data_IF_139819632733
#
_entry.id   IF_139819632733
#
_cell.length_a   1.000
_cell.length_b   1.000
_cell.length_c   1.000
_cell.angle_alpha   90.00
_cell.angle_beta   90.00
_cell.angle_gamma   90.00
#
_symmetry.space_group_name_H-M   'P 1'
#
loop_
_entity.id
_entity.type
_entity.pdbx_description
1 polymer ?
#
# COMPACT_ATOMS: atom_id res chain seq x y z
N UNK A 1 -9.00 -16.45 2.57
CA UNK A 1 -9.22 -15.07 2.41
C UNK A 1 -7.63 -14.46 1.76
N UNK A 2 -7.15 -14.07 1.19
CA UNK A 2 -6.12 -13.92 0.40
C UNK A 2 -5.77 -12.50 0.55
N UNK A 3 -4.91 -11.57 0.72
CA UNK A 3 -4.19 -10.59 1.31
C UNK A 3 -3.42 -9.59 0.33
N UNK A 4 -3.21 -8.54 -0.02
CA UNK A 4 -2.22 -7.80 -0.67
C UNK A 4 -1.60 -6.56 0.04
N UNK A 5 0.04 -6.29 0.88
CA UNK A 5 0.14 -5.44 1.37
C UNK A 5 1.21 -4.80 0.10
N UNK A 6 0.68 -3.27 0.49
CA UNK A 6 1.30 -1.91 -0.35
C UNK A 6 2.38 -1.12 0.75
N UNK A 7 3.65 -1.30 0.52
CA UNK A 7 4.44 -0.16 1.20
C UNK A 7 4.58 0.89 0.37
N UNK A 8 4.44 2.21 1.19
CA UNK A 8 4.39 3.59 0.58
C UNK A 8 5.75 4.50 1.02
N UNK A 9 6.66 4.42 0.10
CA UNK A 9 7.67 5.39 0.39
C UNK A 9 8.64 5.38 -0.66
N UNK A 10 9.25 6.80 -0.94
CA UNK A 10 10.75 6.37 -1.68
C UNK A 10 11.95 6.35 -0.92
N UNK A 11 11.76 6.13 0.88
CA UNK A 11 12.97 5.76 1.28
C UNK A 11 13.17 4.46 1.23
N UNK A 12 11.82 3.56 0.93
CA UNK A 12 11.67 2.03 0.64
C UNK A 12 11.80 1.46 -0.44
N UNK A 13 11.86 1.93 -1.43
CA UNK A 13 12.22 1.85 -2.53
C UNK A 13 13.71 1.90 -3.27
N UNK A 14 14.12 3.03 -2.64
CA UNK A 14 15.66 3.20 -2.63
C UNK A 14 16.51 2.28 -1.42
N UNK A 15 15.95 1.91 -0.94
CA UNK A 15 16.21 0.47 0.23
C UNK A 15 17.15 1.31 1.34
N UNK A 16 16.67 2.54 1.63
CA UNK A 16 17.32 3.58 2.72
C UNK A 16 16.84 3.06 4.08
N UNK A 17 16.00 2.52 4.33
CA UNK A 17 14.88 1.57 5.62
C UNK A 17 14.69 0.49 4.90
N UNK A 18 14.16 -0.24 6.15
CA UNK A 18 13.79 -1.87 6.27
C UNK A 18 11.99 -1.55 6.43
N UNK A 19 11.36 -2.18 5.71
CA UNK A 19 9.95 -2.36 5.70
C UNK A 19 9.26 -3.54 6.61
N UNK A 20 9.73 -2.77 8.14
CA UNK A 20 8.95 -3.27 9.14
C UNK A 20 7.66 -2.77 9.41
N UNK A 21 7.12 -2.48 8.67
CA UNK A 21 5.61 -2.57 8.97
C UNK A 21 5.17 -4.09 7.81
N UNK A 22 5.39 -3.90 6.48
CA UNK A 22 4.96 -4.89 5.87
C UNK A 22 5.33 -6.15 6.59
N UNK A 23 6.60 -6.89 7.39
CA UNK A 23 7.08 -7.53 8.42
C UNK A 23 5.67 -7.90 9.39
N UNK A 24 5.57 -7.09 9.83
CA UNK A 24 4.57 -6.96 11.20
C UNK A 24 3.34 -7.42 10.88
N UNK A 25 2.55 -6.95 9.78
CA UNK A 25 1.31 -6.96 9.49
C UNK A 25 1.17 -8.47 8.81
N UNK A 26 2.24 -9.00 7.85
CA UNK A 26 2.03 -10.15 7.16
C UNK A 26 2.07 -11.34 8.25
N UNK A 27 2.95 -10.94 9.68
CA UNK A 27 2.62 -11.98 11.21
C UNK A 27 1.77 -11.72 11.38
N UNK A 28 0.90 -10.15 11.86
CA UNK A 28 -0.59 -10.29 12.27
C UNK A 28 -1.69 -10.85 11.53
N UNK A 29 -1.75 -10.96 10.40
CA UNK A 29 -2.33 -11.10 9.40
C UNK A 29 -2.83 -12.67 9.80
N UNK A 30 -1.08 -13.24 9.47
CA UNK A 30 -1.12 -14.89 9.24
C UNK A 30 -1.64 -15.71 10.64
N UNK A 31 -1.36 -15.07 12.00
CA UNK A 31 -2.02 -15.11 12.99
C UNK A 31 -3.91 -15.05 12.65
N UNK A 32 -4.10 -14.42 12.03
CA UNK A 32 -5.70 -14.68 12.19
C UNK A 32 -5.76 -15.53 10.49
N UNK A 33 -4.95 -16.09 10.39
CA UNK A 33 -5.76 -17.09 9.27
C UNK A 33 -5.56 -16.60 7.88
N UNK A 34 -4.95 -14.74 7.57
CA UNK A 34 -4.77 -14.63 6.49
C UNK A 34 -3.85 -14.78 5.80
N UNK A 35 -4.16 -15.52 3.93
CA UNK A 35 -2.70 -15.66 3.81
C UNK A 35 -2.25 -13.94 2.50
N UNK A 36 -0.91 -14.04 2.82
CA UNK A 36 -0.27 -12.80 1.95
C UNK A 36 -0.08 -13.16 0.52
N UNK A 37 -0.61 -13.03 -0.35
CA UNK A 37 -0.27 -13.29 -1.80
C UNK A 37 0.96 -12.50 -2.10
N UNK A 38 0.91 -11.38 -1.80
CA UNK A 38 2.05 -10.52 -2.24
C UNK A 38 2.62 -9.20 -1.16
N UNK A 39 3.84 -8.33 -1.32
CA UNK A 39 4.10 -7.76 -1.14
C UNK A 39 4.13 -6.32 -2.13
N UNK A 40 3.57 -5.03 -2.26
CA UNK A 40 3.96 -4.48 -3.30
C UNK A 40 5.20 -3.30 -2.55
N UNK A 41 6.05 -2.66 -3.07
CA UNK A 41 6.83 -1.30 -2.32
C UNK A 41 6.87 -0.67 -3.43
N UNK A 42 6.30 0.76 -3.14
CA UNK A 42 6.00 1.46 -4.37
C UNK A 42 6.41 3.33 -3.66
N UNK A 43 7.13 4.07 -4.69
CA UNK A 43 8.15 5.28 -4.51
C UNK A 43 6.25 6.15 -4.27
N UNK A 44 6.61 7.62 -3.84
CA UNK A 44 5.77 8.60 -3.27
C UNK A 44 4.86 9.54 -4.72
N UNK A 45 4.78 8.96 -5.40
CA UNK A 45 4.51 8.92 -6.73
C UNK A 45 3.01 8.25 -7.40
N UNK A 46 1.91 9.28 -7.25
CA UNK A 46 0.56 9.31 -7.16
C UNK A 46 0.58 7.55 -8.34
N UNK A 47 1.11 7.89 -9.75
CA UNK A 47 0.56 7.52 -10.38
C UNK A 47 0.81 5.34 -10.19
N UNK A 48 2.42 5.62 -9.80
CA UNK A 48 3.00 4.14 -8.91
C UNK A 48 1.86 3.85 -7.64
N UNK A 49 1.08 4.91 -6.97
CA UNK A 49 0.15 4.13 -5.78
C UNK A 49 -1.39 3.86 -6.12
N UNK A 50 -1.89 4.31 -7.59
CA UNK A 50 -3.09 4.39 -8.29
C UNK A 50 -2.32 2.99 -9.18
N UNK A 51 -1.56 2.58 -9.65
CA UNK A 51 -1.45 1.10 -10.52
C UNK A 51 -1.21 0.11 -9.30
N UNK A 52 -0.48 0.25 -8.42
CA UNK A 52 -0.66 -0.87 -7.11
C UNK A 52 -1.82 -1.21 -6.31
N UNK A 53 -2.77 0.04 -6.06
CA UNK A 53 -3.94 -0.67 -5.35
C UNK A 53 -5.02 -1.22 -7.02
N UNK A 54 -5.29 -1.20 -7.57
CA UNK A 54 -5.13 -1.29 -8.97
C UNK A 54 -4.70 -3.01 -8.80
N UNK A 55 -3.76 -3.35 -9.30
CA UNK A 55 -3.19 -4.61 -9.33
C UNK A 55 -3.61 -4.91 -8.09
N UNK A 56 -3.29 -4.76 -6.60
CA UNK A 56 -3.92 -5.51 -5.26
C UNK A 56 -5.07 -5.64 -5.56
N UNK A 57 -6.09 -4.99 -5.94
CA UNK A 57 -7.49 -4.87 -5.73
C UNK A 57 -8.14 -6.50 -7.44
N UNK A 58 -7.12 -6.56 -8.15
CA UNK A 58 -7.65 -7.56 -8.99
C UNK A 58 -7.32 -8.66 -8.80
N UNK A 59 -6.44 -8.68 -7.67
CA UNK A 59 -5.45 -10.00 -7.34
C UNK A 59 -5.93 -10.56 -5.87
N UNK A 60 -6.80 -10.03 -4.83
CA UNK A 60 -6.99 -10.25 -3.63
C UNK A 60 -8.02 -9.05 -2.77
N UNK A 61 -8.95 -10.01 -1.81
CA UNK A 61 -9.77 -10.04 -1.41
C UNK A 61 -9.77 -8.97 -0.41
N UNK A 62 -8.43 -8.82 0.55
CA UNK A 62 -7.97 -7.44 0.98
C UNK A 62 -6.78 -7.15 0.81
N UNK A 63 -6.95 -5.60 0.57
CA UNK A 63 -5.47 -4.79 0.38
C UNK A 63 -5.44 -3.99 1.45
N UNK A 64 -4.23 -3.86 2.50
CA UNK A 64 -3.50 -3.07 3.24
C UNK A 64 -2.70 -2.04 2.84
N UNK A 65 -2.60 -0.93 3.15
CA UNK A 65 -1.46 0.29 2.69
C UNK A 65 -0.48 0.28 3.73
N UNK A 66 0.49 0.79 3.96
CA UNK A 66 0.96 1.64 4.90
C UNK A 66 1.60 2.68 3.99
N UNK A 67 1.63 4.30 4.54
CA UNK A 67 2.43 5.21 4.35
C UNK A 67 2.13 6.12 3.44
N UNK A 68 2.16 7.33 3.05
CA UNK A 68 2.07 8.40 2.08
C UNK A 68 0.81 9.13 2.95
N UNK A 69 0.67 9.03 3.94
CA UNK A 69 -0.27 9.65 4.58
C UNK A 69 -0.55 10.75 5.43
N UNK A 70 0.71 11.48 5.72
CA UNK A 70 1.02 12.50 6.59
C UNK A 70 0.88 13.72 6.22
N UNK A 71 1.36 15.03 6.51
CA UNK A 71 0.38 16.25 6.39
C UNK A 71 1.63 16.75 4.90
N UNK A 72 3.10 16.14 4.41
CA UNK A 72 3.87 16.91 3.60
C UNK A 72 3.35 16.35 1.75
N UNK A 73 3.94 17.32 1.28
CA UNK A 73 3.61 16.96 -0.26
C UNK A 73 3.80 15.98 -1.35
N UNK A 74 4.10 15.06 -0.54
CA UNK A 74 4.65 13.36 -1.43
C UNK A 74 3.37 12.74 -0.50
N UNK A 75 2.70 13.24 0.61
CA UNK A 75 1.90 12.16 1.08
C UNK A 75 0.71 12.00 0.00
N UNK A 76 0.85 11.21 -1.22
CA UNK A 76 0.10 11.31 -2.53
C UNK A 76 -0.88 10.10 -2.17
N UNK A 77 -1.04 9.12 -1.25
CA UNK A 77 -2.07 8.01 -0.72
C UNK A 77 -3.20 7.91 -0.75
N UNK A 78 -4.03 9.20 -0.18
CA UNK A 78 -5.42 9.69 -0.30
C UNK A 78 -5.99 10.33 -1.69
N UNK A 79 -4.91 10.89 -1.79
CA UNK A 79 -5.72 11.53 -3.12
C UNK A 79 -5.14 10.40 -4.18
N UNK A 80 -4.50 9.62 -4.43
CA UNK A 80 -4.18 8.20 -5.45
C UNK A 80 -5.69 6.83 -4.82
N UNK A 81 -6.18 7.20 -4.40
CA UNK A 81 -7.38 6.38 -3.76
C UNK A 81 -8.51 7.01 -4.19
N UNK A 82 -8.56 8.74 -3.89
CA UNK A 82 -9.90 9.54 -4.30
C UNK A 82 -9.69 9.29 -6.14
N UNK A 83 -8.55 9.27 -6.94
CA UNK A 83 -9.13 9.08 -8.25
C UNK A 83 -9.43 7.44 -8.44
N UNK A 84 -8.48 6.71 -7.77
CA UNK A 84 -8.88 5.28 -8.43
C UNK A 84 -10.43 4.93 -8.21
N UNK A 85 -10.95 5.34 -7.09
CA UNK A 85 -12.66 5.51 -6.94
C UNK A 85 -13.49 5.62 -7.27
N UNK A 86 -12.74 7.20 -8.75
CA UNK A 86 -13.53 8.19 -9.03
C UNK A 86 -14.40 8.29 -7.86
N UNK A 87 -14.17 9.29 -6.86
CA UNK A 87 -14.64 9.99 -6.18
C UNK A 87 -13.67 11.32 -5.40
N UNK A 88 -14.14 12.18 -5.44
CA UNK A 88 -13.63 13.30 -4.31
C UNK A 88 -13.10 13.14 -3.36
N UNK A 89 -12.24 13.97 -3.15
CA UNK A 89 -11.20 13.61 -1.63
C UNK A 89 -12.12 14.57 -0.36
N UNK A 90 -13.05 14.52 0.22
CA UNK A 90 -13.41 15.65 1.29
C UNK A 90 -12.30 15.66 2.16
#
# INVERSE_FOLDING_TARGET
MQAIIISIGDELTLGQILDTNAVWLSAQLAEQGVTIGARLTVPDERAAIVQAFQQAAAAAELVISSGGLGPTADDLTRQALADLLGTPLE
#
